data_IF_159242049786
#
_entry.id   IF_159242049786
#
_cell.length_a   1.000
_cell.length_b   1.000
_cell.length_c   1.000
_cell.angle_alpha   90.00
_cell.angle_beta   90.00
_cell.angle_gamma   90.00
#
_symmetry.space_group_name_H-M   'P 1'
#
loop_
_entity.id
_entity.type
_entity.pdbx_description
1 polymer ?
#
# COMPACT_ATOMS: atom_id res chain seq x y z
N UNK A 1 10.93 -7.08 -17.40
CA UNK A 1 9.30 -6.86 -16.68
C UNK A 1 9.39 -6.23 -15.02
N UNK A 2 7.83 -5.54 -15.18
CA UNK A 2 7.73 -4.92 -13.87
C UNK A 2 6.66 -5.33 -13.15
N UNK A 3 6.73 -5.89 -11.82
CA UNK A 3 5.54 -6.03 -11.11
C UNK A 3 5.11 -4.97 -10.00
N UNK A 4 4.27 -4.35 -10.07
CA UNK A 4 3.01 -3.37 -9.46
C UNK A 4 2.52 -3.65 -8.72
N UNK A 5 2.89 -3.92 -7.29
CA UNK A 5 2.29 -3.92 -6.02
C UNK A 5 1.24 -3.14 -5.97
N UNK A 6 -0.33 -3.23 -5.96
CA UNK A 6 -1.31 -2.43 -5.99
C UNK A 6 -2.25 -2.62 -5.00
N UNK A 7 -3.94 -1.67 -5.26
CA UNK A 7 -5.12 -1.45 -4.77
C UNK A 7 -5.20 -0.09 -4.20
N UNK A 8 -4.28 0.79 -4.68
CA UNK A 8 -4.34 2.18 -4.49
C UNK A 8 -4.86 2.92 -5.49
N UNK A 9 -5.66 4.38 -5.30
CA UNK A 9 -5.42 5.20 -6.29
C UNK A 9 -4.25 5.70 -7.19
N UNK A 10 -2.74 5.84 -6.17
CA UNK A 10 -1.61 5.90 -6.37
C UNK A 10 -0.99 4.86 -7.68
N UNK A 11 -1.52 3.38 -7.27
CA UNK A 11 -1.07 2.31 -7.85
C UNK A 11 -1.73 2.64 -9.21
N UNK A 12 -2.92 2.76 -9.86
CA UNK A 12 -4.02 2.89 -10.85
C UNK A 12 -2.76 4.57 -11.62
N UNK A 13 -2.36 5.46 -11.04
CA UNK A 13 -1.81 6.56 -11.74
C UNK A 13 -0.57 5.76 -12.17
N UNK A 14 -0.05 5.45 -11.14
CA UNK A 14 1.51 4.50 -11.72
C UNK A 14 1.23 3.82 -13.33
N UNK A 15 0.53 2.63 -13.32
CA UNK A 15 0.04 2.13 -14.17
C UNK A 15 -1.24 2.93 -15.36
N UNK A 16 -1.46 4.01 -15.20
CA UNK A 16 -1.13 5.13 -16.82
C UNK A 16 0.05 5.69 -17.14
N UNK A 17 0.73 5.79 -16.04
CA UNK A 17 2.31 6.31 -16.27
C UNK A 17 2.92 5.29 -16.97
N UNK A 18 3.15 4.31 -16.41
CA UNK A 18 3.52 3.00 -17.19
C UNK A 18 3.15 2.43 -18.65
N UNK A 19 1.85 2.92 -19.14
CA UNK A 19 0.51 2.61 -20.42
C UNK A 19 1.79 4.03 -21.24
N UNK A 20 1.53 5.03 -20.74
CA UNK A 20 2.22 6.24 -21.26
C UNK A 20 3.38 6.02 -22.16
N UNK A 21 4.53 5.58 -21.48
CA UNK A 21 5.87 5.37 -21.82
C UNK A 21 5.91 3.65 -22.74
N UNK A 22 5.10 2.89 -22.56
CA UNK A 22 4.94 1.62 -23.85
C UNK A 22 6.11 0.88 -23.00
N UNK A 23 5.82 0.72 -21.40
CA UNK A 23 6.04 -0.08 -19.97
C UNK A 23 5.10 -1.37 -19.67
N UNK A 24 5.76 -2.45 -20.35
CA UNK A 24 5.38 -3.54 -19.67
C UNK A 24 5.27 -4.09 -18.54
N UNK A 25 4.43 -4.29 -17.67
CA UNK A 25 4.22 -4.51 -16.46
C UNK A 25 3.10 -5.62 -16.01
N UNK A 26 3.21 -6.41 -14.97
CA UNK A 26 1.82 -7.07 -14.20
C UNK A 26 1.27 -5.78 -12.97
N UNK A 27 0.00 -6.59 -12.87
CA UNK A 27 -0.50 -5.44 -11.19
C UNK A 27 -0.95 -6.87 -10.74
N UNK A 28 -0.36 -6.69 -9.61
CA UNK A 28 -0.77 -7.74 -8.33
C UNK A 28 -1.91 -6.63 -7.12
N UNK A 29 -3.01 -7.23 -6.90
CA UNK A 29 -4.28 -6.42 -6.33
C UNK A 29 -4.86 -7.89 -5.09
N UNK A 30 -5.37 -7.47 -4.19
CA UNK A 30 -5.66 -8.37 -3.33
C UNK A 30 -7.81 -8.60 -3.17
N UNK A 31 -7.75 -7.60 -3.95
CA UNK A 31 -9.48 -7.87 -3.68
C UNK A 31 -9.97 -7.90 -5.06
N UNK A 32 -11.52 -8.14 -5.06
CA UNK A 32 -11.96 -8.22 -6.65
C UNK A 32 -12.18 -6.56 -7.20
N UNK A 33 -12.70 -5.69 -6.37
CA UNK A 33 -12.77 -4.67 -6.41
C UNK A 33 -11.11 -3.63 -7.38
N UNK A 34 -10.46 -4.54 -6.82
CA UNK A 34 -8.85 -4.00 -6.80
C UNK A 34 -8.71 -4.32 -8.21
N UNK A 35 -8.95 -5.33 -8.46
CA UNK A 35 -9.12 -6.33 -10.25
C UNK A 35 -9.36 -5.70 -10.82
N UNK A 36 -11.29 -5.49 -11.17
CA UNK A 36 -11.97 -4.48 -11.65
C UNK A 36 -11.34 -3.41 -12.11
N UNK A 37 -10.96 -2.46 -11.32
CA UNK A 37 -9.99 -0.67 -11.51
C UNK A 37 -8.80 -1.30 -12.53
N UNK A 38 -7.77 -2.00 -11.99
CA UNK A 38 -6.54 -2.55 -12.56
C UNK A 38 -6.76 -3.09 -13.69
N UNK A 39 -8.10 -4.14 -14.43
CA UNK A 39 -8.04 -4.63 -15.50
C UNK A 39 -8.44 -3.38 -16.41
N UNK A 40 -8.71 -2.08 -16.06
CA UNK A 40 -8.33 -1.14 -16.78
C UNK A 40 -7.27 -0.14 -17.85
N UNK A 41 -6.62 -0.82 -16.90
CA UNK A 41 -5.51 -0.52 -17.39
C UNK A 41 -4.69 -1.42 -17.93
N UNK A 42 -4.50 -2.62 -17.84
CA UNK A 42 -3.91 -3.69 -18.32
C UNK A 42 -4.77 -5.06 -18.19
N UNK A 43 -4.58 -6.29 -18.99
CA UNK A 43 -5.00 -7.60 -18.87
C UNK A 43 -4.04 -8.12 -18.06
N UNK A 44 -2.82 -7.94 -17.78
CA UNK A 44 -1.92 -8.58 -16.92
C UNK A 44 -1.93 -8.10 -15.31
N UNK A 45 -3.23 -8.91 -14.52
CA UNK A 45 -3.71 -8.42 -13.14
C UNK A 45 -3.72 -9.66 -12.22
N UNK A 46 -2.95 -9.44 -11.75
CA UNK A 46 -2.88 -11.05 -10.43
C UNK A 46 -3.91 -10.35 -9.47
N UNK A 47 -5.13 -11.48 -8.99
CA UNK A 47 -6.08 -11.30 -7.82
C UNK A 47 -5.10 -12.05 -7.37
N UNK A 48 -4.58 -12.06 -5.55
CA UNK A 48 -3.63 -12.59 -5.16
C UNK A 48 -2.54 -12.05 -4.15
N UNK A 49 -3.16 -12.42 -2.42
CA UNK A 49 -2.06 -11.75 -1.62
C UNK A 49 -0.76 -12.69 -1.69
N UNK A 50 0.00 -11.91 -2.14
CA UNK A 50 1.59 -12.89 -2.71
C UNK A 50 2.33 -13.02 -1.14
N UNK A 51 3.15 -14.12 -0.98
CA UNK A 51 3.79 -14.42 0.02
C UNK A 51 4.92 -14.14 -0.38
N UNK A 52 6.04 -14.23 0.22
CA UNK A 52 7.53 -14.27 -0.18
C UNK A 52 7.91 -14.88 -1.42
N UNK A 53 7.72 -16.14 -1.00
CA UNK A 53 7.70 -17.58 -1.91
C UNK A 53 6.94 -17.21 -3.28
N UNK A 54 5.79 -17.11 -2.96
CA UNK A 54 4.85 -16.32 -4.39
C UNK A 54 5.68 -15.55 -5.13
N UNK A 55 6.40 -14.38 -4.48
CA UNK A 55 7.01 -13.69 -5.17
C UNK A 55 7.83 -13.69 -5.51
N UNK A 56 9.23 -14.82 -5.26
CA UNK A 56 10.26 -15.18 -5.82
C UNK A 56 9.84 -15.86 -6.91
N UNK A 57 9.22 -16.67 -7.17
CA UNK A 57 8.48 -17.48 -8.04
C UNK A 57 7.73 -16.97 -9.27
N UNK A 58 7.04 -15.96 -8.79
CA UNK A 58 6.63 -14.89 -10.38
C UNK A 58 7.77 -14.30 -10.70
N UNK A 59 8.81 -13.80 -9.50
CA UNK A 59 10.30 -13.12 -10.50
C UNK A 59 10.79 -13.39 -11.25
N UNK A 60 10.99 -14.78 -10.74
CA UNK A 60 11.76 -15.82 -11.41
C UNK A 60 10.96 -16.13 -13.36
N UNK A 61 9.68 -16.51 -13.14
CA UNK A 61 9.03 -16.77 -13.83
C UNK A 61 9.03 -16.11 -15.37
N UNK A 62 8.29 -15.15 -14.82
CA UNK A 62 7.75 -13.56 -15.28
C UNK A 62 9.04 -12.89 -15.96
N UNK A 63 10.30 -13.34 -15.24
CA UNK A 63 11.54 -12.47 -15.75
C UNK A 63 11.37 -10.87 -15.06
N UNK A 64 11.05 -10.65 -14.07
CA UNK A 64 10.93 -9.55 -13.51
C UNK A 64 11.89 -8.93 -13.17
N UNK A 65 12.42 -7.77 -13.12
CA UNK A 65 13.55 -6.73 -13.23
C UNK A 65 13.31 -6.07 -12.55
N UNK A 66 12.26 -5.66 -11.55
CA UNK A 66 11.51 -4.48 -10.77
C UNK A 66 10.45 -4.34 -10.19
N UNK A 67 10.44 -4.73 -8.88
CA UNK A 67 8.86 -4.26 -8.08
C UNK A 67 8.67 -2.97 -7.26
N UNK A 68 7.84 -2.38 -8.19
CA UNK A 68 7.07 -1.15 -7.67
C UNK A 68 5.98 -1.54 -6.80
N UNK A 69 6.12 -1.34 -5.54
CA UNK A 69 5.31 -0.92 -4.51
C UNK A 69 4.33 0.48 -4.14
N UNK A 70 3.10 0.55 -4.79
CA UNK A 70 2.52 1.21 -5.05
C UNK A 70 1.12 0.88 -4.08
N UNK A 71 1.26 0.30 -2.50
CA UNK A 71 0.83 -0.30 -2.07
C UNK A 71 0.10 0.94 -0.44
N UNK A 72 -0.71 0.75 -0.20
CA UNK A 72 -1.27 1.88 0.85
C UNK A 72 -0.24 1.84 2.70
N UNK A 73 0.84 2.93 2.55
CA UNK A 73 1.05 3.06 3.43
C UNK A 73 0.84 2.19 4.60
N UNK A 74 -0.03 2.04 4.94
CA UNK A 74 -0.65 1.09 6.48
C UNK A 74 -0.48 -1.02 5.98
N UNK A 75 0.27 -1.24 4.82
CA UNK A 75 -0.02 -2.52 4.14
C UNK A 75 1.51 -3.08 4.28
N UNK A 76 2.36 -2.58 6.17
CA UNK A 76 3.13 -2.92 6.08
C UNK A 76 4.13 -4.26 5.65
N UNK A 77 2.89 -5.41 6.02
CA UNK A 77 2.95 -6.53 5.47
C UNK A 77 3.73 -6.97 4.15
N UNK A 78 2.81 -6.81 3.57
CA UNK A 78 3.43 -6.77 1.84
C UNK A 78 4.41 -5.88 1.38
N UNK A 79 4.20 -5.42 1.65
CA UNK A 79 6.20 -4.25 1.51
C UNK A 79 7.31 -4.69 1.95
N UNK A 80 7.01 -5.10 3.14
CA UNK A 80 8.13 -6.05 4.03
C UNK A 80 8.16 -7.78 3.32
N UNK A 81 7.41 -8.19 2.95
CA UNK A 81 7.44 -9.70 2.37
C UNK A 81 8.01 -8.92 0.63
N UNK A 82 7.80 -7.82 0.03
CA UNK A 82 8.58 -7.49 -1.25
C UNK A 82 9.98 -7.29 -1.22
N UNK A 83 10.44 -6.50 -0.29
CA UNK A 83 11.21 -6.02 0.23
C UNK A 83 12.54 -7.36 -0.17
N UNK A 84 11.52 -8.03 1.06
CA UNK A 84 12.70 -9.61 1.21
C UNK A 84 12.66 -10.73 0.40
N UNK A 85 11.38 -10.61 -0.47
CA UNK A 85 11.48 -11.59 -2.05
C UNK A 85 12.71 -10.68 -2.95
N UNK A 86 12.49 -9.68 -2.90
CA UNK A 86 13.54 -8.49 -4.04
C UNK A 86 14.74 -8.61 -3.27
N UNK A 87 15.21 -9.08 -2.41
CA UNK A 87 16.52 -8.93 -1.79
C UNK A 87 17.32 -10.68 -1.79
N UNK A 88 16.19 -11.44 -1.89
CA UNK A 88 16.23 -12.86 -2.10
C UNK A 88 16.70 -13.04 -3.82
N UNK A 89 15.67 -12.81 -4.41
CA UNK A 89 16.02 -12.44 -6.21
C UNK A 89 16.85 -11.86 -6.62
N UNK A 90 17.44 -10.67 -5.83
CA UNK A 90 18.14 -9.86 -7.16
C UNK A 90 17.60 -8.82 -7.85
N UNK A 91 16.62 -8.50 -7.16
CA UNK A 91 15.28 -7.82 -7.74
C UNK A 91 15.38 -6.46 -7.58
N UNK A 92 14.59 -4.88 -8.08
CA UNK A 92 15.42 -3.95 -7.64
C UNK A 92 13.69 -3.69 -7.06
N UNK A 93 14.00 -2.91 -5.63
CA UNK A 93 12.51 -2.45 -5.20
C UNK A 93 12.57 -0.80 -5.35
N UNK A 94 11.29 -1.08 -5.67
CA UNK A 94 11.04 0.81 -5.83
C UNK A 94 9.57 1.08 -4.88
N UNK A 95 9.51 1.72 -3.82
CA UNK A 95 8.68 2.55 -3.14
C UNK A 95 8.05 3.75 -3.83
N UNK A 96 6.76 3.49 -4.59
CA UNK A 96 5.88 4.69 -4.47
C UNK A 96 4.66 4.89 -3.92
N UNK A 97 4.84 6.46 -3.35
CA UNK A 97 3.65 6.98 -2.46
C UNK A 97 3.67 8.14 -3.09
N UNK A 98 2.95 8.94 -2.36
CA UNK A 98 2.46 10.84 -2.43
C UNK A 98 3.26 10.77 -1.75
N UNK A 99 3.94 11.99 -1.42
CA UNK A 99 4.33 13.19 -0.10
C UNK A 99 3.47 12.94 0.73
N UNK A 100 3.54 12.94 1.85
CA UNK A 100 2.39 13.14 3.19
C UNK A 100 2.04 14.57 3.00
N UNK A 101 0.99 14.61 3.09
CA UNK A 101 0.14 16.30 3.34
C UNK A 101 0.31 16.59 4.90
N UNK A 102 0.77 15.74 5.35
CA UNK A 102 0.25 15.93 6.96
C UNK A 102 1.34 16.82 7.51
N UNK A 103 2.13 17.21 7.45
CA UNK A 103 3.42 17.64 7.64
C UNK A 103 3.10 19.25 7.17
N UNK A 104 1.76 19.66 6.14
CA UNK A 104 2.17 20.93 5.41
C UNK A 104 0.43 21.72 5.96
N UNK A 105 -0.26 20.49 6.74
CA UNK A 105 -1.30 21.41 7.19
C UNK A 105 -1.23 22.12 8.69
N UNK A 106 -1.33 23.15 7.84
CA UNK A 106 -1.37 24.10 9.51
C UNK A 106 -2.47 24.27 10.24
N UNK A 107 -2.68 23.60 11.60
CA UNK A 107 -4.06 23.57 12.28
C UNK A 107 -3.73 23.56 13.67
N UNK A 108 -3.73 24.63 14.43
CA UNK A 108 -3.48 24.71 16.07
C UNK A 108 -3.95 23.12 16.84
N UNK A 109 -4.72 22.83 16.62
CA UNK A 109 -5.86 21.50 17.02
C UNK A 109 -5.23 20.38 16.22
N UNK A 110 -4.06 20.56 16.15
CA UNK A 110 -3.33 18.98 14.94
C UNK A 110 -2.43 18.38 16.42
N UNK A 111 -3.16 16.81 16.76
CA UNK A 111 -2.29 16.10 17.55
C UNK A 111 -1.43 15.11 16.66
N UNK A 112 0.09 14.78 16.72
CA UNK A 112 0.50 14.00 16.15
C UNK A 112 0.94 12.90 17.29
N UNK A 113 0.23 11.88 16.97
CA UNK A 113 0.91 10.49 17.85
C UNK A 113 1.16 9.48 17.06
N UNK A 114 2.24 8.58 17.91
CA UNK A 114 2.88 7.59 17.18
C UNK A 114 2.24 6.26 17.49
N UNK A 115 1.32 6.22 18.42
CA UNK A 115 0.73 4.95 18.36
C UNK A 115 -0.87 5.33 18.70
N UNK A 116 -1.56 4.21 18.61
CA UNK A 116 -3.32 4.22 18.72
C UNK A 116 -3.87 4.46 20.23
N UNK A 117 -2.81 3.94 21.04
CA UNK A 117 -2.83 4.17 22.75
C UNK A 117 -2.73 5.62 22.94
N UNK A 118 -1.70 5.91 22.26
CA UNK A 118 -1.46 7.73 22.60
C UNK A 118 -2.86 8.54 21.93
N UNK A 119 -3.20 8.07 20.84
CA UNK A 119 -4.06 8.19 20.26
C UNK A 119 -5.92 8.35 21.14
N UNK A 120 -5.89 7.36 21.63
CA UNK A 120 -6.81 7.54 22.63
C UNK A 120 -6.66 8.52 23.64
N UNK A 121 -5.21 8.43 24.39
CA UNK A 121 -5.18 9.51 26.07
C UNK A 121 -5.79 10.84 25.38
N UNK A 122 -4.58 11.24 24.22
CA UNK A 122 -5.09 12.62 23.59
C UNK A 122 -6.57 12.95 23.21
N UNK A 123 -7.36 12.03 22.45
CA UNK A 123 -8.48 12.30 22.31
C UNK A 123 -9.70 11.95 23.73
N UNK A 124 -9.43 11.49 24.40
CA UNK A 124 -10.04 11.22 26.24
C UNK A 124 -9.57 12.82 26.69
N UNK A 125 -8.82 13.76 26.64
CA UNK A 125 -7.95 14.71 27.02
C UNK A 125 -8.94 16.10 26.53
N UNK A 126 -9.36 15.73 24.73
CA UNK A 126 -9.79 16.96 24.31
C UNK A 126 -11.53 17.25 23.67
N UNK A 127 -12.32 15.84 23.98
CA UNK A 127 -13.43 15.84 23.71
C UNK A 127 -13.96 14.69 23.99
N UNK A 128 -15.66 14.50 24.02
CA UNK A 128 -16.61 13.61 24.65
C UNK A 128 -16.82 13.02 23.42
N UNK A 129 -17.04 13.19 21.98
CA UNK A 129 -17.17 12.80 21.23
C UNK A 129 -16.49 12.73 19.96
N UNK A 130 -16.51 11.48 20.11
CA UNK A 130 -14.96 10.52 19.14
C UNK A 130 -15.64 10.55 17.71
N UNK A 131 -15.07 10.65 16.29
CA UNK A 131 -15.29 10.18 15.08
C UNK A 131 -13.82 9.61 14.90
N UNK A 132 -13.97 8.34 14.49
CA UNK A 132 -12.96 7.59 14.23
C UNK A 132 -13.19 6.87 12.88
N UNK A 133 -11.36 7.77 11.81
CA UNK A 133 -11.72 7.91 10.68
C UNK A 133 -10.61 6.82 9.80
N UNK A 134 -10.24 5.68 11.00
CA UNK A 134 -9.37 4.68 10.85
C UNK A 134 -9.75 3.43 10.07
N UNK A 135 -9.04 2.67 9.90
CA UNK A 135 -9.22 1.30 9.72
C UNK A 135 -9.88 0.36 10.64
N UNK A 136 -10.63 -0.66 10.52
CA UNK A 136 -10.99 -1.37 11.32
C UNK A 136 -10.35 -2.53 12.57
N UNK A 137 -9.13 -2.47 11.79
CA UNK A 137 -8.31 -3.17 12.81
C UNK A 137 -7.81 -2.81 14.13
N UNK A 138 -7.90 -2.09 14.56
CA UNK A 138 -8.06 -1.65 15.87
C UNK A 138 -8.37 -1.46 16.62
N UNK A 139 -9.89 -1.66 16.01
CA UNK A 139 -11.20 -1.19 16.88
C UNK A 139 -11.02 -1.40 18.66
N UNK A 140 -10.75 -2.45 18.90
CA UNK A 140 -10.70 -3.11 20.09
C UNK A 140 -9.76 -2.56 20.95
N UNK A 141 -9.22 -1.42 20.79
CA UNK A 141 -8.15 -0.44 21.01
C UNK A 141 -9.07 0.48 21.99
N UNK A 142 -10.00 0.82 20.01
CA UNK A 142 -10.68 2.14 20.60
C UNK A 142 -12.26 2.30 21.44
N UNK A 143 -12.35 0.67 21.79
CA UNK A 143 -13.43 0.75 23.55
C UNK A 143 -13.36 1.57 24.20
N UNK A 144 -12.45 1.43 24.91
CA UNK A 144 -11.50 2.23 25.94
C UNK A 144 -11.57 3.65 25.96
N UNK A 145 -12.00 4.11 25.38
CA UNK A 145 -12.71 5.04 24.71
C UNK A 145 -13.97 5.55 25.48
#
# INVERSE_FOLDING_TARGET
MILVLGGTSDSIELCNLLNKHNLSYFVSVTTAYGKEIASKCTDKVLLKKLTIEDMIEFIKENKIDKVIDATHPYAVEVSTNAMKACELSNTRYIRFERESLINQINYDNKYLVETVEEACEVANKVGNNIFIGTGSKNLSIYKEL
#
